data_IF_109688403231
#
_entry.id   IF_109688403231
#
_cell.length_a   1.000
_cell.length_b   1.000
_cell.length_c   1.000
_cell.angle_alpha   90.00
_cell.angle_beta   90.00
_cell.angle_gamma   90.00
#
_symmetry.space_group_name_H-M   'P 1'
#
loop_
_entity.id
_entity.type
_entity.pdbx_description
1 polymer ?
#
# COMPACT_ATOMS: atom_id res chain seq x y z
N UNK A 1 -34.43 -0.21 -1.00
CA UNK A 1 -33.31 -0.53 -1.00
C UNK A 1 -32.13 -0.05 0.25
N UNK A 2 -31.58 -0.78 0.75
CA UNK A 2 -31.88 -1.20 1.89
C UNK A 2 -30.72 -0.57 3.19
N UNK A 3 -31.54 -1.22 4.24
CA UNK A 3 -30.55 -0.84 5.66
C UNK A 3 -29.60 -1.15 5.93
N UNK A 4 -28.90 -2.18 5.26
CA UNK A 4 -27.33 -2.65 5.37
C UNK A 4 -27.10 -1.63 4.27
N UNK A 5 -27.55 -1.74 3.00
CA UNK A 5 -26.51 -0.51 2.38
C UNK A 5 -26.66 1.10 2.81
N UNK A 6 -27.34 1.56 3.49
CA UNK A 6 -27.09 2.49 4.57
C UNK A 6 -26.43 2.45 5.48
N UNK A 7 -25.72 1.09 6.27
CA UNK A 7 -24.86 0.83 7.04
C UNK A 7 -23.66 1.05 6.37
N UNK A 8 -23.68 0.38 5.27
CA UNK A 8 -22.52 0.71 4.50
C UNK A 8 -21.56 1.21 4.03
N UNK A 9 -22.83 2.28 3.99
CA UNK A 9 -22.35 3.84 3.80
C UNK A 9 -22.12 4.83 4.38
N UNK A 10 -22.74 4.41 5.69
CA UNK A 10 -22.49 5.53 6.77
C UNK A 10 -20.84 5.60 6.98
N UNK A 11 -20.67 7.55 7.54
CA UNK A 11 -19.69 7.53 7.75
C UNK A 11 -19.27 6.76 8.95
N UNK A 12 -19.85 6.56 9.94
CA UNK A 12 -19.07 5.77 10.96
C UNK A 12 -18.50 4.47 10.67
N UNK A 13 -19.45 3.68 10.19
CA UNK A 13 -19.05 2.34 9.33
C UNK A 13 -17.45 2.93 8.91
N UNK A 14 -17.50 3.18 7.85
CA UNK A 14 -16.44 3.71 6.91
C UNK A 14 -15.16 3.93 7.51
N UNK A 15 -15.36 4.76 8.51
CA UNK A 15 -14.13 5.34 9.67
C UNK A 15 -13.57 4.27 10.13
N UNK A 16 -14.55 2.96 10.92
CA UNK A 16 -14.09 1.74 11.06
C UNK A 16 -13.34 0.98 10.36
N UNK A 17 -14.02 1.20 9.00
CA UNK A 17 -13.51 0.32 8.06
C UNK A 17 -12.08 0.53 7.60
N UNK A 18 -11.81 1.79 7.95
CA UNK A 18 -10.40 2.28 6.81
C UNK A 18 -9.62 2.33 8.11
N UNK A 19 -9.95 2.54 9.51
CA UNK A 19 -9.11 2.78 10.20
C UNK A 19 -8.47 0.98 10.43
N UNK A 20 -9.68 -0.04 10.61
CA UNK A 20 -9.27 -1.25 10.39
C UNK A 20 -8.38 -1.87 9.25
N UNK A 21 -8.81 -1.40 7.89
CA UNK A 21 -7.91 -2.17 6.97
C UNK A 21 -6.26 -0.81 6.92
N UNK A 22 -6.13 0.58 7.69
CA UNK A 22 -4.68 0.94 7.88
C UNK A 22 -4.10 0.40 8.70
N UNK A 23 -4.53 -0.16 10.22
CA UNK A 23 -4.03 -1.08 11.20
C UNK A 23 -3.24 -2.25 10.26
N UNK A 24 -4.63 -3.02 9.49
CA UNK A 24 -3.95 -4.55 9.03
C UNK A 24 -2.97 -4.22 7.74
N UNK A 25 -3.02 -3.46 7.26
CA UNK A 25 -1.87 -3.37 6.06
C UNK A 25 -0.96 -2.73 6.58
N UNK A 26 -0.89 -1.66 7.39
CA UNK A 26 0.45 -1.17 8.25
C UNK A 26 0.98 -2.65 9.42
N UNK A 27 0.20 -3.36 9.41
CA UNK A 27 0.73 -4.52 10.48
C UNK A 27 1.49 -5.74 9.26
N UNK A 28 0.99 -5.62 8.14
CA UNK A 28 1.38 -6.32 6.80
C UNK A 28 2.76 -5.61 6.46
N UNK A 29 2.67 -4.13 6.36
CA UNK A 29 4.35 -4.06 6.23
C UNK A 29 5.10 -3.79 6.87
N UNK A 30 4.68 -4.10 7.97
CA UNK A 30 5.79 -4.08 9.45
C UNK A 30 6.29 -5.62 8.99
N UNK A 31 5.53 -6.43 9.30
CA UNK A 31 5.48 -7.61 10.26
C UNK A 31 6.16 -8.39 8.45
N UNK A 32 6.15 -8.14 7.30
CA UNK A 32 6.88 -8.90 6.06
C UNK A 32 8.07 -8.33 5.59
N UNK A 33 8.43 -6.90 5.92
CA UNK A 33 8.97 -6.13 5.30
C UNK A 33 10.47 -6.09 6.90
N UNK A 34 10.37 -5.83 7.86
CA UNK A 34 10.80 -6.16 9.05
C UNK A 34 11.45 -7.14 9.98
N UNK A 35 10.29 -8.21 9.57
CA UNK A 35 10.33 -9.02 10.98
C UNK A 35 9.28 -10.71 10.29
N UNK A 36 10.77 -10.52 8.66
CA UNK A 36 9.98 -11.73 8.03
C UNK A 36 10.35 -12.90 8.66
N UNK A 37 11.54 -13.69 9.12
CA UNK A 37 11.66 -14.67 9.77
C UNK A 37 10.90 -14.94 11.45
N UNK A 38 10.43 -14.10 12.20
CA UNK A 38 9.62 -14.15 13.25
C UNK A 38 7.82 -14.22 12.40
N UNK A 39 7.71 -13.87 11.21
CA UNK A 39 6.77 -13.79 11.11
C UNK A 39 6.60 -15.26 9.81
N UNK A 40 7.44 -15.91 9.78
CA UNK A 40 7.75 -17.04 8.72
C UNK A 40 7.44 -18.80 10.08
N UNK A 41 8.05 -18.20 11.30
CA UNK A 41 8.22 -19.30 12.44
C UNK A 41 6.68 -19.35 12.86
N UNK A 42 6.00 -18.11 12.83
CA UNK A 42 4.59 -18.58 13.00
C UNK A 42 3.61 -18.87 12.01
N UNK A 43 3.61 -18.61 11.09
CA UNK A 43 2.64 -19.00 9.77
C UNK A 43 3.28 -20.11 8.51
N UNK A 44 4.50 -20.34 8.73
CA UNK A 44 4.82 -21.59 7.99
C UNK A 44 5.18 -23.03 9.73
N UNK A 45 4.48 -24.04 8.75
CA UNK A 45 4.62 -25.28 9.28
C UNK A 45 5.99 -25.85 9.11
N UNK A 46 6.98 -25.13 8.57
CA UNK A 46 8.47 -25.70 7.75
C UNK A 46 8.98 -26.64 9.47
N UNK A 47 8.95 -26.14 10.54
CA UNK A 47 9.42 -26.63 11.77
C UNK A 47 8.46 -27.89 11.73
N UNK A 48 7.49 -28.13 11.56
CA UNK A 48 6.72 -29.79 11.55
C UNK A 48 6.97 -30.41 10.15
N UNK A 49 7.84 -29.78 9.00
CA UNK A 49 8.13 -30.98 7.57
C UNK A 49 9.07 -32.29 8.01
N UNK A 50 8.20 -32.98 7.10
CA UNK A 50 8.43 -34.64 6.91
C UNK A 50 10.01 -34.37 5.91
N UNK A 51 10.29 -33.41 5.49
CA UNK A 51 11.40 -32.99 4.62
C UNK A 51 12.64 -32.69 5.31
N UNK A 52 13.68 -33.35 5.47
CA UNK A 52 15.16 -32.30 6.20
C UNK A 52 15.43 -31.43 5.51
N UNK A 53 15.58 -30.81 4.18
CA UNK A 53 15.54 -29.70 3.31
C UNK A 53 14.78 -28.22 4.18
N UNK A 54 13.36 -28.51 4.23
CA UNK A 54 12.40 -27.48 4.85
C UNK A 54 12.32 -27.51 6.02
N UNK A 55 12.54 -28.66 7.13
CA UNK A 55 12.72 -28.50 8.66
C UNK A 55 14.13 -27.78 9.17
N UNK A 56 15.33 -28.05 8.45
CA UNK A 56 16.42 -27.11 8.40
C UNK A 56 16.22 -25.73 8.45
N UNK A 57 15.04 -24.90 8.07
CA UNK A 57 14.84 -23.75 7.70
C UNK A 57 14.00 -23.51 8.39
N UNK A 58 13.46 -23.48 9.89
CA UNK A 58 12.28 -23.47 10.21
C UNK A 58 11.55 -22.13 9.82
N UNK A 59 12.67 -21.16 10.38
CA UNK A 59 12.29 -19.27 9.86
C UNK A 59 12.14 -19.00 8.43
N UNK A 60 12.31 -20.57 7.41
CA UNK A 60 11.96 -19.56 5.87
C UNK A 60 13.67 -19.28 5.36
N UNK A 61 13.72 -19.91 4.22
CA UNK A 61 15.53 -19.68 3.60
C UNK A 61 15.24 -18.18 2.86
N UNK A 62 16.43 -17.59 2.39
CA UNK A 62 16.57 -16.14 1.76
C UNK A 62 15.29 -16.03 0.79
N UNK A 63 15.24 -16.84 0.00
CA UNK A 63 13.90 -16.66 -1.51
C UNK A 63 12.50 -16.13 -0.75
N UNK A 64 11.95 -17.08 0.90
CA UNK A 64 11.14 -16.93 1.36
C UNK A 64 10.98 -15.33 2.09
N UNK A 65 11.96 -15.08 2.89
CA UNK A 65 12.08 -13.90 3.32
C UNK A 65 12.20 -12.74 2.41
N UNK A 66 12.27 -12.87 0.93
CA UNK A 66 12.46 -11.86 0.23
C UNK A 66 11.63 -11.51 -0.69
N UNK A 67 10.17 -12.88 -0.61
CA UNK A 67 9.15 -12.61 -1.09
C UNK A 67 7.91 -12.10 -0.07
N UNK A 68 8.51 -12.14 1.42
CA UNK A 68 8.00 -11.69 2.31
C UNK A 68 8.31 -9.82 2.47
N UNK A 69 9.83 -9.53 2.32
CA UNK A 69 9.50 -8.24 1.50
C UNK A 69 8.99 -7.53 0.32
N UNK A 70 8.72 -7.94 -0.53
CA UNK A 70 7.93 -7.65 -1.58
C UNK A 70 6.71 -7.88 -1.18
N UNK A 71 5.73 -8.53 -0.54
CA UNK A 71 4.49 -8.49 0.16
C UNK A 71 4.65 -7.41 1.19
N UNK A 72 5.40 -6.97 1.76
CA UNK A 72 5.39 -6.34 2.86
C UNK A 72 5.41 -4.40 2.02
N UNK A 73 6.38 -4.27 1.45
CA UNK A 73 6.47 -3.66 0.10
C UNK A 73 5.23 -2.87 -0.31
N UNK A 74 4.36 -4.38 -1.18
CA UNK A 74 3.18 -3.77 -1.89
C UNK A 74 2.12 -3.60 -0.76
N UNK A 75 2.20 -3.88 0.30
CA UNK A 75 1.11 -3.32 1.39
C UNK A 75 1.08 -1.53 2.01
N UNK A 76 2.07 -1.14 1.21
CA UNK A 76 2.71 0.19 1.68
C UNK A 76 1.65 1.57 0.78
N UNK A 77 1.08 0.74 -0.30
CA UNK A 77 0.68 1.43 -0.97
C UNK A 77 -1.26 1.46 -0.20
N UNK A 78 -1.69 0.27 -0.10
CA UNK A 78 -2.43 0.03 0.69
C UNK A 78 -2.69 0.69 2.07
N UNK A 79 -1.55 0.80 2.58
CA UNK A 79 -1.91 1.98 3.87
C UNK A 79 -2.41 2.77 3.38
N UNK A 80 -1.19 3.87 2.75
CA UNK A 80 -1.33 4.88 2.01
C UNK A 80 -3.04 5.23 1.49
N UNK A 81 -3.21 4.34 0.33
CA UNK A 81 -5.02 4.13 0.50
C UNK A 81 -6.19 4.30 1.37
N UNK A 82 -5.68 3.68 2.70
CA UNK A 82 -6.82 3.91 3.86
C UNK A 82 -6.30 4.62 4.72
N UNK A 83 -4.92 5.45 4.89
CA UNK A 83 -5.11 6.40 5.29
C UNK A 83 -5.22 7.91 4.74
N UNK A 84 -5.29 8.44 3.98
CA UNK A 84 -6.09 9.05 2.59
C UNK A 84 -7.39 9.09 2.93
N UNK A 85 -8.38 8.02 2.69
CA UNK A 85 -9.48 8.00 2.76
C UNK A 85 -9.75 8.47 4.68
N UNK A 86 -8.86 7.72 5.03
CA UNK A 86 -9.73 8.25 6.67
C UNK A 86 -9.24 9.66 7.05
N UNK A 87 -8.38 10.41 6.61
CA UNK A 87 -8.02 11.47 6.59
C UNK A 87 -9.20 12.25 5.94
N UNK A 88 -9.68 12.24 4.94
CA UNK A 88 -10.37 12.67 4.52
C UNK A 88 -11.88 12.85 5.09
N UNK A 89 -12.26 11.78 5.43
CA UNK A 89 -13.39 11.70 6.52
C UNK A 89 -13.46 12.20 7.93
N UNK A 90 -12.09 12.40 8.61
CA UNK A 90 -11.50 13.14 9.50
C UNK A 90 -11.87 14.46 9.25
N UNK A 91 -11.60 15.19 8.64
CA UNK A 91 -11.36 16.62 7.98
C UNK A 91 -12.74 16.93 7.92
N UNK A 92 -13.53 16.32 7.35
CA UNK A 92 -14.95 16.77 6.81
C UNK A 92 -15.55 16.86 8.60
N UNK A 93 -14.97 16.48 9.76
CA UNK A 93 -15.55 16.74 10.96
C UNK A 93 -14.91 18.00 11.69
N UNK A 94 -13.73 18.35 11.29
CA UNK A 94 -13.03 19.50 11.82
C UNK A 94 -13.68 21.26 11.31
N UNK A 95 -13.56 20.90 10.08
CA UNK A 95 -14.85 22.36 9.24
C UNK A 95 -16.15 22.53 8.86
N UNK A 96 -16.98 22.73 9.31
CA UNK A 96 -18.55 23.02 8.90
C UNK A 96 -17.68 24.21 8.02
N UNK A 97 -17.44 24.29 6.70
CA UNK A 97 -17.55 25.07 5.78
C UNK A 97 -19.02 24.66 5.43
N UNK A 98 -19.64 25.26 5.68
CA UNK A 98 -21.00 25.44 4.51
C UNK A 98 -20.58 25.53 2.67
N UNK A 99 -21.15 25.16 2.38
CA UNK A 99 -21.15 25.40 0.72
C UNK A 99 -19.32 24.95 -0.12
N UNK A 100 -19.20 23.34 -0.17
CA UNK A 100 -18.92 22.81 -1.23
C UNK A 100 -19.77 21.28 -1.40
N UNK A 101 -21.23 21.79 -1.02
CA UNK A 101 -22.28 20.84 -1.70
C UNK A 101 -22.89 21.45 -2.82
N UNK A 102 -22.07 22.63 -3.76
CA UNK A 102 -22.98 22.68 -4.67
C UNK A 102 -22.02 22.18 -5.80
N UNK A 103 -23.40 21.07 -6.33
CA UNK A 103 -23.61 20.85 -7.50
C UNK A 103 -22.68 21.43 -8.75
N UNK A 104 -21.81 21.84 -9.20
CA UNK A 104 -20.70 22.31 -9.91
C UNK A 104 -19.79 21.24 -10.60
N UNK A 105 -20.18 20.04 -11.54
CA UNK A 105 -19.31 19.02 -12.74
C UNK A 105 -19.06 18.08 -11.64
N UNK A 106 -19.38 16.74 -12.27
CA UNK A 106 -18.75 15.66 -12.19
C UNK A 106 -17.29 15.42 -12.19
N UNK A 107 -16.44 16.55 -12.75
CA UNK A 107 -14.82 17.31 -12.94
C UNK A 107 -14.38 16.78 -11.39
N UNK A 108 -14.93 17.87 -10.33
CA UNK A 108 -14.09 18.10 -8.84
C UNK A 108 -14.04 16.47 -8.50
N UNK A 109 -14.73 15.70 -8.16
CA UNK A 109 -14.74 14.51 -7.61
C UNK A 109 -14.41 13.29 -8.37
N UNK A 110 -14.18 13.51 -9.99
CA UNK A 110 -13.40 12.83 -10.46
C UNK A 110 -11.62 13.40 -10.67
N UNK A 111 -11.37 14.51 -9.91
CA UNK A 111 -10.24 15.26 -9.67
C UNK A 111 -9.40 14.53 -8.58
N UNK A 112 -10.74 14.35 -7.36
CA UNK A 112 -10.21 13.52 -6.11
C UNK A 112 -9.63 12.20 -6.41
N UNK A 113 -10.89 11.64 -6.80
CA UNK A 113 -10.37 10.50 -7.14
C UNK A 113 -8.97 9.66 -8.13
N UNK A 114 -8.78 10.98 -8.90
CA UNK A 114 -7.47 10.78 -9.64
C UNK A 114 -6.85 11.17 -8.98
N UNK A 115 -5.85 11.88 -7.72
CA UNK A 115 -5.12 12.36 -6.91
C UNK A 115 -5.18 11.22 -5.96
N UNK A 116 -5.95 10.85 -5.67
CA UNK A 116 -5.48 9.85 -4.31
C UNK A 116 -5.20 8.36 -5.18
N UNK A 117 -5.81 7.94 -6.78
CA UNK A 117 -5.32 6.82 -7.01
C UNK A 117 -4.17 7.16 -7.07
N UNK A 118 -3.67 8.30 -7.88
CA UNK A 118 -2.35 8.12 -8.60
C UNK A 118 -1.03 8.35 -6.97
N UNK A 119 -1.77 9.17 -5.76
CA UNK A 119 -0.91 9.15 -5.17
C UNK A 119 -0.30 7.38 -4.78
N UNK A 120 -1.20 7.07 -4.25
CA UNK A 120 -1.14 5.37 -3.88
C UNK A 120 -0.67 4.61 -4.94
N UNK A 121 -0.91 4.84 -6.44
CA UNK A 121 0.25 4.11 -7.55
C UNK A 121 1.78 4.79 -7.31
N UNK A 122 1.88 5.92 -6.63
CA UNK A 122 3.01 6.26 -6.52
C UNK A 122 4.07 6.08 -5.21
N UNK A 123 3.01 5.53 -4.13
CA UNK A 123 3.36 4.97 -3.19
C UNK A 123 4.00 3.63 -3.60
N UNK A 124 3.15 2.76 -3.79
CA UNK A 124 3.26 1.34 -4.18
C UNK A 124 4.31 1.19 -5.30
N UNK A 125 4.60 2.30 -6.10
CA UNK A 125 5.97 2.21 -7.48
C UNK A 125 7.16 2.85 -6.53
N UNK A 126 7.01 3.07 -5.74
CA UNK A 126 8.30 4.31 -5.38
C UNK A 126 8.76 2.97 -4.12
N UNK A 127 7.96 2.26 -3.38
CA UNK A 127 8.51 1.19 -2.30
C UNK A 127 8.99 -0.04 -3.33
N UNK A 128 8.31 -0.52 -4.23
CA UNK A 128 9.29 -1.48 -5.29
C UNK A 128 10.68 -0.82 -5.76
N UNK A 129 10.49 0.65 -6.29
CA UNK A 129 11.72 0.63 -6.53
C UNK A 129 12.83 0.56 -5.62
N UNK A 130 12.46 2.05 -3.92
CA UNK A 130 13.19 1.46 -3.37
C UNK A 130 14.15 -0.15 -3.30
N UNK A 131 12.73 -1.07 -2.85
CA UNK A 131 13.43 -2.52 -2.02
C UNK A 131 14.33 -3.01 -3.68
N UNK A 132 13.98 -2.68 -4.79
CA UNK A 132 14.76 -3.20 -6.46
C UNK A 132 16.58 -2.72 -5.99
N UNK A 133 16.25 -1.48 -5.90
CA UNK A 133 17.81 -0.58 -5.63
C UNK A 133 18.56 -0.73 -4.83
N UNK A 134 18.04 -0.45 -3.06
CA UNK A 134 18.80 -0.26 -2.03
C UNK A 134 18.71 -1.93 -1.17
N UNK A 135 18.39 -2.82 -1.26
CA UNK A 135 17.73 -4.13 -0.69
C UNK A 135 18.53 -4.81 -1.65
N UNK A 136 17.46 -5.48 -2.27
CA UNK A 136 17.68 -6.39 -3.59
C UNK A 136 18.82 -6.87 -4.26
N UNK A 137 19.52 -5.50 -4.89
CA UNK A 137 20.14 -5.10 -5.69
C UNK A 137 21.53 -6.22 -5.09
N UNK A 138 22.15 -6.51 -4.33
CA UNK A 138 22.63 -7.40 -3.49
C UNK A 138 22.91 -8.34 -3.49
N UNK A 139 21.72 -8.65 -3.87
CA UNK A 139 21.05 -10.66 -3.59
C UNK A 139 21.25 -10.40 -5.51
N UNK A 140 21.74 -11.97 -6.02
CA UNK A 140 21.29 -12.92 -6.98
C UNK A 140 19.91 -13.45 -6.54
N UNK A 141 19.50 -13.20 -5.98
CA UNK A 141 17.79 -14.05 -5.21
C UNK A 141 16.54 -13.91 -5.89
N UNK A 142 16.50 -12.64 -6.57
CA UNK A 142 14.96 -12.22 -6.99
C UNK A 142 14.32 -12.38 -8.09
N UNK A 143 13.31 -12.06 -7.99
CA UNK A 143 12.15 -12.66 -8.68
C UNK A 143 11.35 -11.85 -9.85
N UNK A 144 11.44 -10.54 -9.82
CA UNK A 144 10.62 -9.37 -10.22
C UNK A 144 11.02 -8.15 -10.51
N UNK A 145 12.36 -7.96 -10.03
CA UNK A 145 13.19 -6.67 -10.01
C UNK A 145 14.80 -6.64 -9.43
N UNK A 146 15.41 -5.87 -10.00
CA UNK A 146 16.95 -5.49 -9.44
C UNK A 146 18.01 -4.93 -10.04
N UNK A 147 18.23 -3.65 -9.04
CA UNK A 147 18.76 -2.83 -9.36
C UNK A 147 18.18 -1.97 -10.73
N UNK A 148 18.88 -1.62 -11.78
CA UNK A 148 18.73 -1.09 -12.67
C UNK A 148 17.92 -1.64 -13.69
N UNK A 149 17.53 -2.63 -13.53
CA UNK A 149 16.37 -3.51 -14.51
C UNK A 149 15.15 -2.72 -15.02
N UNK A 150 14.31 -3.50 -16.26
CA UNK A 150 13.66 -2.95 -16.66
C UNK A 150 12.46 -2.70 -15.93
N UNK A 151 12.06 -3.37 -14.64
CA UNK A 151 10.91 -3.56 -13.63
C UNK A 151 11.24 -2.62 -12.55
N UNK A 152 12.29 -2.38 -12.78
CA UNK A 152 12.66 -1.23 -11.19
C UNK A 152 12.63 0.13 -12.23
N UNK A 153 13.21 0.10 -13.36
CA UNK A 153 12.98 1.69 -14.15
C UNK A 153 11.40 1.86 -14.32
N UNK A 154 10.80 0.63 -14.79
CA UNK A 154 9.40 0.99 -14.68
C UNK A 154 8.72 1.64 -13.60
N UNK A 155 8.96 0.87 -12.44
CA UNK A 155 8.37 1.40 -11.39
C UNK A 155 8.82 2.77 -10.85
N UNK A 156 10.10 2.92 -10.97
CA UNK A 156 10.82 4.85 -10.96
C UNK A 156 10.23 5.51 -11.71
N UNK A 157 9.67 5.17 -12.91
CA UNK A 157 9.36 6.18 -14.07
C UNK A 157 7.78 5.99 -13.63
N UNK A 158 6.92 5.12 -13.59
CA UNK A 158 5.35 5.49 -13.30
C UNK A 158 5.55 6.23 -11.72
N UNK A 159 6.11 6.24 -10.69
CA UNK A 159 6.66 6.78 -9.80
C UNK A 159 6.73 8.39 -9.68
N UNK A 160 7.60 8.12 -10.35
CA UNK A 160 7.56 9.91 -11.26
C UNK A 160 6.81 10.18 -11.65
N UNK A 161 5.72 9.61 -12.54
CA UNK A 161 4.87 10.50 -13.46
C UNK A 161 3.50 10.59 -12.37
N UNK A 162 3.02 9.62 -11.60
CA UNK A 162 2.24 9.39 -10.63
C UNK A 162 2.00 10.49 -9.81
N UNK A 163 3.22 11.01 -8.71
CA UNK A 163 3.59 12.20 -7.96
C UNK A 163 3.17 13.24 -9.32
N UNK A 164 4.17 13.99 -10.00
CA UNK A 164 4.01 14.70 -11.08
C UNK A 164 2.81 15.08 -11.65
N UNK A 165 2.06 14.24 -11.97
CA UNK A 165 0.33 14.48 -12.08
C UNK A 165 -0.12 15.00 -10.90
N UNK A 166 0.26 14.24 -9.68
CA UNK A 166 -0.34 14.78 -8.45
C UNK A 166 -0.39 16.50 -7.91
N UNK A 167 1.49 16.57 -8.11
CA UNK A 167 2.05 17.59 -7.98
C UNK A 167 1.19 18.95 -9.09
N UNK A 168 1.34 18.80 -10.16
CA UNK A 168 0.79 19.48 -10.76
C UNK A 168 -1.13 20.01 -10.56
N UNK A 169 -1.74 18.85 -10.16
CA UNK A 169 -3.25 19.00 -10.11
C UNK A 169 -3.17 19.84 -8.50
N UNK A 170 -2.25 19.49 -8.06
CA UNK A 170 -2.51 20.18 -6.30
C UNK A 170 -2.03 22.02 -6.74
N UNK A 171 -0.98 21.73 -7.21
CA UNK A 171 -0.32 23.69 -7.62
C UNK A 171 -1.48 24.19 -8.61
N UNK A 172 -1.92 23.43 -9.30
CA UNK A 172 -3.38 24.01 -10.40
C UNK A 172 -4.26 24.57 -9.39
N UNK A 173 -4.66 24.38 -8.33
CA UNK A 173 -5.53 24.71 -7.73
C UNK A 173 -6.90 23.80 -7.49
N UNK A 174 -6.53 22.51 -7.90
CA UNK A 174 -7.70 21.79 -8.38
C UNK A 174 -8.50 20.80 -6.87
#
# INVERSE_FOLDING_TARGET
>A
MSSLTSILLSRGFLKVLYTGNMLWHTSAFVHFTFRQAHTMLRIARRAHSKDPHVVSTPAGDAWHHDILAYLGNINLGFVALAGLRLYSLCRANIGAFPDQASVIGSGDKVNDLDILALTVLGIANASQAYGNLFVLRYTDRWIVGKGFDRITVLDMVFAVFDFAVVGAKVAGGV
#
